data_IF_552367326606
#
_entry.id   IF_552367326606
#
_cell.length_a   1.000
_cell.length_b   1.000
_cell.length_c   1.000
_cell.angle_alpha   90.00
_cell.angle_beta   90.00
_cell.angle_gamma   90.00
#
_symmetry.space_group_name_H-M   'P 1'
#
loop_
_entity.id
_entity.type
_entity.pdbx_description
1 polymer ?
#
# COMPACT_ATOMS: atom_id res chain seq x y z
N UNK A 1 2.02 -11.80 0.83
CA UNK A 1 1.92 -10.84 1.17
C UNK A 1 1.30 -9.73 2.22
N UNK A 2 0.00 -10.25 2.07
CA UNK A 2 -0.98 -9.46 3.35
C UNK A 2 -0.69 -10.22 4.65
N UNK A 3 -0.85 -11.65 4.60
CA UNK A 3 -0.74 -12.36 5.46
C UNK A 3 0.22 -11.77 6.89
N UNK A 4 1.49 -11.34 6.05
CA UNK A 4 3.22 -11.37 6.83
C UNK A 4 2.95 -9.11 6.83
N UNK A 5 2.04 -8.68 6.71
CA UNK A 5 1.53 -7.04 6.68
C UNK A 5 2.49 -6.50 5.72
N UNK A 6 2.97 -7.22 4.77
CA UNK A 6 3.71 -6.56 3.39
C UNK A 6 5.09 -6.54 4.08
N UNK A 7 5.30 -7.16 4.71
CA UNK A 7 6.78 -7.26 4.96
C UNK A 7 7.87 -6.94 4.54
N UNK A 8 7.99 -7.54 3.37
CA UNK A 8 8.83 -7.46 1.96
C UNK A 8 9.05 -5.58 1.44
N UNK A 9 7.28 -5.42 1.66
CA UNK A 9 7.49 -3.73 0.82
C UNK A 9 7.92 -2.97 2.55
N UNK A 10 7.75 -3.34 3.37
CA UNK A 10 7.48 -2.21 4.46
C UNK A 10 9.14 -2.19 4.85
N UNK A 11 10.33 -3.50 4.44
CA UNK A 11 11.60 -3.47 4.64
C UNK A 11 12.30 -2.21 3.83
N UNK A 12 11.86 -1.36 3.01
CA UNK A 12 12.15 -0.66 2.12
C UNK A 12 11.14 0.62 2.14
N UNK A 13 10.09 0.62 2.56
CA UNK A 13 9.20 1.83 2.65
C UNK A 13 8.37 1.68 3.76
N UNK A 14 8.62 2.23 4.27
CA UNK A 14 7.85 3.00 5.77
C UNK A 14 6.93 3.95 5.36
N UNK A 15 5.62 3.28 6.37
CA UNK A 15 4.84 3.85 6.33
C UNK A 15 4.82 5.12 6.83
N UNK A 16 5.08 4.76 7.99
CA UNK A 16 5.40 6.87 8.93
C UNK A 16 6.27 7.90 8.07
N UNK A 17 6.86 7.08 7.15
CA UNK A 17 8.04 8.33 6.39
C UNK A 17 7.74 8.56 5.23
N UNK A 18 6.23 8.46 4.80
CA UNK A 18 5.02 8.67 4.20
C UNK A 18 4.79 9.98 4.25
N UNK A 19 4.99 11.13 3.43
CA UNK A 19 4.78 12.94 3.34
C UNK A 19 3.12 12.64 2.57
N UNK A 20 2.35 12.45 3.36
CA UNK A 20 0.69 12.61 3.16
C UNK A 20 0.79 14.28 2.85
N UNK A 21 1.22 15.18 2.32
CA UNK A 21 0.88 16.46 1.85
C UNK A 21 1.52 16.69 0.52
N UNK A 22 2.45 16.01 0.18
CA UNK A 22 2.78 16.04 -1.71
C UNK A 22 2.23 14.44 -1.96
N UNK A 23 1.24 14.06 -1.30
CA UNK A 23 0.77 13.33 -2.93
C UNK A 23 -0.65 13.47 -3.09
N UNK A 24 -1.34 13.46 -4.01
CA UNK A 24 -2.66 13.54 -4.29
C UNK A 24 -3.58 12.96 -3.68
N UNK A 25 -4.63 13.83 -3.86
CA UNK A 25 -6.28 14.51 -3.34
C UNK A 25 -6.48 12.84 -2.49
N UNK A 26 -6.57 11.33 -3.83
CA UNK A 26 -7.12 10.46 -3.75
C UNK A 26 -6.23 9.25 -2.89
N UNK A 27 -4.96 10.05 -3.14
CA UNK A 27 -3.51 9.16 -2.70
C UNK A 27 -3.67 9.52 -0.82
N UNK A 28 -3.89 10.05 -0.95
CA UNK A 28 -3.18 11.06 0.77
C UNK A 28 -5.06 10.37 1.49
N UNK A 29 -5.82 10.40 0.93
CA UNK A 29 -7.14 9.85 1.41
C UNK A 29 -7.08 8.50 1.78
N UNK A 30 -6.81 7.75 0.99
CA UNK A 30 -6.64 6.42 0.74
C UNK A 30 -5.56 6.13 2.13
N UNK A 31 -4.52 6.31 1.49
CA UNK A 31 -3.17 6.43 2.85
C UNK A 31 -3.46 6.31 4.08
N UNK A 32 -4.52 7.66 4.34
CA UNK A 32 -4.76 8.30 5.74
C UNK A 32 -5.96 7.03 6.25
N UNK A 33 -6.95 6.63 6.06
CA UNK A 33 -7.67 5.97 5.70
C UNK A 33 -7.46 4.28 5.93
N UNK A 34 -6.52 3.93 5.00
CA UNK A 34 -6.27 2.11 5.12
C UNK A 34 -5.51 1.74 6.25
N UNK A 35 -4.85 1.93 6.79
CA UNK A 35 -4.07 1.65 8.08
C UNK A 35 -5.02 1.35 8.88
N UNK A 36 -6.33 2.38 9.14
CA UNK A 36 -7.30 2.09 10.13
C UNK A 36 -8.09 1.33 10.15
N UNK A 37 -8.09 1.14 8.67
CA UNK A 37 -9.15 -0.14 8.46
C UNK A 37 -8.18 -1.81 8.00
N UNK A 38 -7.21 -1.79 8.53
CA UNK A 38 -6.42 -2.77 8.85
C UNK A 38 -5.74 -2.96 7.59
N UNK A 39 -5.06 -2.20 6.68
CA UNK A 39 -5.56 -2.54 4.97
C UNK A 39 -3.48 -2.51 5.19
N UNK A 40 -2.99 -3.36 4.39
CA UNK A 40 -1.72 -3.57 3.94
C UNK A 40 -1.14 -2.57 2.49
N UNK A 41 0.33 -2.43 2.45
CA UNK A 41 0.25 -2.38 0.94
C UNK A 41 -0.37 -2.80 0.11
N UNK A 42 0.09 -4.27 0.10
CA UNK A 42 -0.60 -5.09 -1.16
C UNK A 42 -2.05 -5.25 -1.29
N UNK A 43 -2.96 -4.51 -0.60
CA UNK A 43 -4.90 -4.34 -0.42
C UNK A 43 -4.94 -3.70 -1.65
N UNK A 44 -3.88 -2.63 -1.82
CA UNK A 44 -4.28 -1.83 -3.26
C UNK A 44 -3.28 -1.92 -4.09
N UNK A 45 -1.69 -1.89 -3.51
CA UNK A 45 -0.48 -2.16 -4.60
C UNK A 45 -0.78 -3.36 -5.29
N UNK A 46 -1.20 -3.81 -5.56
CA UNK A 46 -1.14 -5.06 -7.07
C UNK A 46 -0.65 -4.87 -7.91
N UNK A 47 -0.07 -5.96 -8.38
CA UNK A 47 0.58 -5.90 -10.26
C UNK A 47 2.24 -4.73 -9.75
N UNK A 48 2.34 -4.44 -8.76
CA UNK A 48 3.43 -3.46 -8.73
C UNK A 48 5.00 -4.08 -9.21
N UNK A 49 4.92 -5.14 -8.78
CA UNK A 49 6.38 -6.13 -8.47
C UNK A 49 6.10 -6.91 -9.74
N UNK A 50 5.21 -7.91 -9.95
CA UNK A 50 4.67 -8.42 -10.56
C UNK A 50 3.36 -8.53 -11.29
N UNK A 51 2.79 -8.47 -12.61
CA UNK A 51 1.29 -8.31 -13.67
C UNK A 51 0.57 -9.46 -12.69
N UNK A 52 -0.49 -9.03 -12.87
CA UNK A 52 -2.05 -9.33 -12.32
C UNK A 52 -1.87 -10.93 -13.19
N UNK A 53 -2.72 -12.04 -12.99
CA UNK A 53 -3.10 -12.90 -14.00
C UNK A 53 -4.26 -12.14 -14.82
N UNK A 54 -4.04 -12.53 -16.18
CA UNK A 54 -5.32 -11.59 -17.52
C UNK A 54 -6.48 -12.08 -17.00
N UNK A 55 -6.78 -13.18 -15.83
CA UNK A 55 -8.28 -13.48 -15.81
C UNK A 55 -8.66 -13.15 -14.30
N UNK A 56 -8.41 -12.22 -13.61
CA UNK A 56 -8.85 -11.57 -12.31
C UNK A 56 -8.93 -10.04 -12.51
#
# INVERSE_FOLDING_TARGET
>A
MKETDSRECRGCHDYASMDHAKQEKISRKKHTSGPKAGKTCIDCHKGIAHKLPHDM
#
